data_IF_833074071246
#
_entry.id   IF_833074071246
#
_cell.length_a   1.000
_cell.length_b   1.000
_cell.length_c   1.000
_cell.angle_alpha   90.00
_cell.angle_beta   90.00
_cell.angle_gamma   90.00
#
_symmetry.space_group_name_H-M   'P 1'
#
loop_
_entity.id
_entity.type
_entity.pdbx_description
1 polymer ?
#
# COMPACT_ATOMS: atom_id res chain seq x y z
N UNK A 1 1.27 23.80 -14.30
CA UNK A 1 1.79 22.36 -13.39
C UNK A 1 0.21 21.34 -13.14
N UNK A 2 -0.33 21.57 -14.29
CA UNK A 2 -1.43 20.50 -14.07
C UNK A 2 -1.35 19.01 -13.73
N UNK A 3 -0.60 18.57 -14.83
CA UNK A 3 0.04 17.20 -14.96
C UNK A 3 0.80 16.63 -13.36
N UNK A 4 1.26 17.75 -13.22
CA UNK A 4 1.79 17.16 -11.40
C UNK A 4 0.64 17.65 -10.40
N UNK A 5 -0.40 17.95 -10.15
CA UNK A 5 -1.06 18.41 -9.69
C UNK A 5 -1.54 16.70 -9.44
N UNK A 6 -1.58 16.44 -8.17
CA UNK A 6 -2.33 15.17 -7.43
C UNK A 6 -2.87 15.42 -5.90
N UNK A 7 -4.26 15.35 -5.67
CA UNK A 7 -4.44 15.54 -4.88
C UNK A 7 -4.35 14.67 -3.88
N UNK A 8 -4.74 14.84 -2.06
CA UNK A 8 -4.79 13.87 -1.61
C UNK A 8 -5.26 12.41 -1.09
N UNK A 9 -6.76 12.96 -1.92
CA UNK A 9 -7.83 11.66 -1.78
C UNK A 9 -7.70 10.74 -3.01
N UNK A 10 -6.58 11.35 -4.22
CA UNK A 10 -5.97 10.32 -5.55
C UNK A 10 -5.06 9.79 -4.87
N UNK A 11 -4.34 10.19 -3.66
CA UNK A 11 -3.16 9.32 -3.31
C UNK A 11 -3.75 8.20 -2.20
N UNK A 12 -5.03 9.00 -1.47
CA UNK A 12 -5.38 7.76 -0.36
C UNK A 12 -6.14 6.68 -0.88
N UNK A 13 -6.65 6.97 -1.73
CA UNK A 13 -7.39 6.01 -2.74
C UNK A 13 -5.93 5.02 -3.36
N UNK A 14 -4.89 5.37 -3.85
CA UNK A 14 -3.94 4.66 -4.47
C UNK A 14 -3.42 3.75 -3.58
N UNK A 15 -3.12 4.16 -1.99
CA UNK A 15 -2.71 3.27 -0.83
C UNK A 15 -3.36 2.37 -0.57
N UNK A 16 -4.72 3.11 -0.31
CA UNK A 16 -6.20 1.83 -0.17
C UNK A 16 -5.66 0.74 -1.03
N UNK A 17 -6.14 0.81 -2.46
CA UNK A 17 -6.25 0.11 -3.61
C UNK A 17 -4.83 -0.75 -3.34
N UNK A 18 -3.49 -0.59 -3.31
CA UNK A 18 -2.28 -1.60 -2.90
C UNK A 18 -2.67 -1.97 -1.90
N UNK A 19 -2.86 -2.18 -0.39
CA UNK A 19 -3.34 -2.43 0.58
C UNK A 19 -4.05 -3.39 0.19
N UNK A 20 -4.86 -3.28 -0.51
CA UNK A 20 -5.79 -4.47 -0.62
C UNK A 20 -5.61 -5.44 -1.89
N UNK A 21 -5.00 -4.76 -2.60
CA UNK A 21 -4.30 -5.59 -3.82
C UNK A 21 -3.22 -6.97 -2.75
N UNK A 22 -2.19 -5.98 -2.04
CA UNK A 22 -1.33 -7.28 -1.23
C UNK A 22 -2.16 -7.52 -0.70
N UNK A 23 -2.69 -7.66 -0.01
CA UNK A 23 -3.67 -8.26 1.15
C UNK A 23 -4.45 -9.84 -0.01
N UNK A 24 -5.00 -8.98 -0.91
CA UNK A 24 -5.43 -10.56 -1.81
C UNK A 24 -4.76 -11.23 -2.14
N UNK A 25 -3.82 -10.61 -2.45
CA UNK A 25 -2.20 -11.70 -2.91
C UNK A 25 -1.95 -12.20 -2.17
N UNK A 26 -1.97 -12.23 -0.72
CA UNK A 26 -1.34 -12.70 0.11
C UNK A 26 -2.20 -14.23 0.53
N UNK A 27 -3.44 -13.50 0.72
CA UNK A 27 -4.53 -14.57 1.07
C UNK A 27 -4.59 -15.72 0.24
N UNK A 28 -4.00 -15.12 -1.48
CA UNK A 28 -4.21 -16.47 -2.19
C UNK A 28 -2.97 -17.12 -2.23
N UNK A 29 -1.76 -16.58 -2.29
CA UNK A 29 -0.58 -17.43 -1.47
C UNK A 29 -0.80 -18.81 -0.66
N UNK A 30 -1.89 -17.71 0.63
CA UNK A 30 -1.96 -18.60 1.66
C UNK A 30 -2.79 -19.89 1.45
N UNK A 31 -3.66 -19.99 0.41
CA UNK A 31 -4.85 -21.01 -0.23
C UNK A 31 -3.95 -21.91 -0.39
N UNK A 32 -3.14 -21.22 -1.73
CA UNK A 32 -2.37 -22.08 -2.45
C UNK A 32 -0.94 -22.62 -1.34
N UNK A 33 -0.46 -22.22 -0.91
CA UNK A 33 0.42 -22.96 0.27
C UNK A 33 -0.33 -24.15 0.83
N UNK A 34 -1.16 -24.10 1.25
CA UNK A 34 -2.43 -24.48 2.06
C UNK A 34 -2.49 -26.31 0.96
N UNK A 35 -3.23 -25.58 0.26
CA UNK A 35 -2.97 -26.75 -1.36
C UNK A 35 -2.02 -27.49 -1.50
N UNK A 36 -1.11 -26.74 -1.83
CA UNK A 36 0.79 -27.78 -2.07
C UNK A 36 1.02 -28.51 -0.91
N UNK A 37 0.74 -27.87 0.64
CA UNK A 37 1.48 -28.35 1.60
C UNK A 37 0.41 -29.81 1.81
N UNK A 38 -0.82 -30.08 1.68
CA UNK A 38 -1.66 -31.01 1.44
C UNK A 38 -1.49 -31.99 0.89
N UNK A 39 -0.88 -32.06 -0.34
CA UNK A 39 -0.29 -32.89 -0.90
C UNK A 39 0.88 -34.26 -0.92
N UNK A 40 1.46 -33.53 0.62
CA UNK A 40 2.43 -34.19 0.99
C UNK A 40 2.28 -36.07 1.43
N UNK A 41 0.81 -36.02 1.87
CA UNK A 41 0.37 -37.22 2.37
C UNK A 41 -0.22 -37.98 0.93
N UNK A 42 -0.16 -37.59 0.12
CA UNK A 42 -0.59 -38.25 -1.08
C UNK A 42 0.33 -38.58 -2.47
N UNK A 43 1.95 -37.57 -2.16
CA UNK A 43 2.48 -37.17 -3.09
C UNK A 43 3.48 -37.47 -2.94
N UNK A 44 4.37 -38.20 -2.66
CA UNK A 44 5.36 -38.22 -2.35
C UNK A 44 6.73 -39.12 -3.22
N UNK A 45 7.29 -38.40 -3.43
CA UNK A 45 8.49 -38.18 -4.50
C UNK A 45 9.71 -37.04 -4.39
N UNK A 46 10.69 -37.08 -4.94
CA UNK A 46 11.84 -35.91 -5.12
C UNK A 46 10.88 -34.98 -5.62
N UNK A 47 10.41 -35.04 -7.16
CA UNK A 47 9.78 -33.74 -7.48
C UNK A 47 8.87 -33.48 -6.84
N UNK A 48 7.89 -33.78 -5.76
CA UNK A 48 7.13 -33.18 -4.86
C UNK A 48 7.55 -32.58 -4.00
N UNK A 49 8.57 -32.97 -3.58
CA UNK A 49 9.47 -31.78 -2.15
C UNK A 49 10.51 -31.20 -2.78
N UNK A 50 10.73 -30.67 -3.75
CA UNK A 50 11.31 -30.07 -4.61
C UNK A 50 10.13 -28.82 -4.84
N UNK A 51 9.28 -29.27 -5.39
CA UNK A 51 8.01 -28.56 -5.36
C UNK A 51 7.57 -27.42 -4.08
N UNK A 52 7.69 -28.15 -3.03
CA UNK A 52 7.55 -27.68 -1.69
C UNK A 52 8.40 -26.99 -1.47
N UNK A 53 9.31 -27.20 -1.68
CA UNK A 53 10.66 -26.36 -1.14
C UNK A 53 10.60 -25.13 -2.31
N UNK A 54 10.28 -24.95 -3.36
CA UNK A 54 10.35 -23.28 -4.02
C UNK A 54 9.35 -22.89 -3.82
N UNK A 55 8.16 -23.44 -3.70
CA UNK A 55 6.85 -22.72 -3.14
C UNK A 55 6.65 -22.23 -1.50
N UNK A 56 7.76 -22.67 -0.73
CA UNK A 56 8.14 -22.22 0.60
C UNK A 56 9.11 -20.86 0.06
N UNK A 57 9.93 -20.63 -0.88
CA UNK A 57 11.10 -20.00 -0.79
C UNK A 57 10.50 -18.86 -1.47
N UNK A 58 9.07 -19.09 -2.40
CA UNK A 58 8.62 -18.25 -2.87
C UNK A 58 7.47 -17.31 -2.25
N UNK A 59 7.02 -17.47 -0.84
CA UNK A 59 6.11 -17.75 -0.17
C UNK A 59 7.14 -16.59 0.79
N UNK A 60 8.13 -16.93 1.24
CA UNK A 60 9.06 -15.94 1.52
C UNK A 60 9.51 -14.70 0.80
N UNK A 61 9.79 -14.79 -0.04
CA UNK A 61 9.75 -13.17 -1.17
C UNK A 61 8.78 -12.93 -0.92
N UNK A 62 7.20 -13.51 -1.60
CA UNK A 62 6.62 -12.51 -1.41
C UNK A 62 5.91 -11.93 0.26
N UNK A 63 6.66 -12.22 1.18
CA UNK A 63 6.98 -11.50 2.74
C UNK A 63 7.57 -10.26 2.30
N UNK A 64 8.68 -10.04 1.64
CA UNK A 64 9.43 -9.09 1.27
C UNK A 64 8.65 -8.29 0.66
N UNK A 65 7.91 -8.60 -0.41
CA UNK A 65 6.84 -7.90 -1.10
C UNK A 65 6.06 -7.04 -1.03
N UNK A 66 5.59 -7.95 0.11
CA UNK A 66 4.03 -7.50 0.83
C UNK A 66 5.02 -6.03 1.51
N UNK A 67 5.74 -6.74 2.46
CA UNK A 67 5.95 -5.54 3.46
C UNK A 67 6.49 -4.02 2.71
N UNK A 68 7.14 -4.19 1.25
CA UNK A 68 7.70 -3.07 0.36
C UNK A 68 6.35 -2.48 0.12
N UNK A 69 5.40 -2.97 -0.91
CA UNK A 69 4.33 -2.60 -0.85
C UNK A 69 3.42 -2.08 0.18
N UNK A 70 3.13 -2.38 1.45
CA UNK A 70 2.42 -2.11 2.45
C UNK A 70 3.47 -0.23 2.98
N UNK A 71 4.89 -0.06 2.76
CA UNK A 71 5.66 0.56 3.48
C UNK A 71 5.69 1.91 2.41
N UNK A 72 5.73 1.64 0.82
CA UNK A 72 5.26 2.27 -0.49
C UNK A 72 3.37 3.01 -0.26
N UNK A 73 2.61 1.93 0.67
CA UNK A 73 1.06 2.61 0.81
C UNK A 73 1.20 3.72 1.79
N UNK A 74 2.15 3.26 3.11
CA UNK A 74 2.29 4.46 4.39
C UNK A 74 2.73 5.54 3.53
N UNK A 75 3.84 5.98 2.73
CA UNK A 75 4.43 7.35 2.13
C UNK A 75 3.40 7.49 1.02
N UNK A 76 2.53 6.82 0.74
CA UNK A 76 1.44 7.37 0.25
C UNK A 76 0.79 8.56 1.05
N UNK A 77 0.66 7.81 2.04
CA UNK A 77 -0.77 8.35 3.10
C UNK A 77 -0.21 9.63 3.75
N UNK A 78 1.46 9.12 3.98
CA UNK A 78 2.06 10.48 4.79
C UNK A 78 2.48 11.27 3.44
N UNK A 79 2.37 11.39 2.23
CA UNK A 79 2.25 12.14 1.08
C UNK A 79 0.61 12.85 1.12
N UNK A 80 -0.69 12.29 1.07
CA UNK A 80 -1.41 12.97 1.24
C UNK A 80 -1.61 13.81 2.46
N UNK A 81 -1.16 13.23 3.60
CA UNK A 81 -1.07 14.53 5.14
C UNK A 81 -0.68 15.78 5.00
N UNK A 82 0.30 15.36 4.17
CA UNK A 82 1.65 16.48 3.85
C UNK A 82 0.95 17.74 2.95
N UNK A 83 -0.07 17.23 2.19
CA UNK A 83 -0.82 17.65 1.18
C UNK A 83 -1.88 18.59 1.12
N UNK A 84 -2.53 17.67 2.43
CA UNK A 84 -3.91 18.52 3.05
C UNK A 84 -3.61 19.48 4.31
N UNK A 85 -2.14 19.14 4.76
CA UNK A 85 -1.38 20.10 6.02
C UNK A 85 -1.16 21.35 4.71
N UNK A 86 -0.12 21.61 3.81
CA UNK A 86 -0.26 22.81 3.19
C UNK A 86 -1.00 23.65 2.34
N UNK A 87 -2.19 22.37 2.02
CA UNK A 87 -3.77 23.44 1.60
C UNK A 87 -4.06 24.21 2.73
N UNK A 88 -4.31 23.00 3.99
CA UNK A 88 -4.85 23.79 5.53
C UNK A 88 -4.02 24.71 5.66
N UNK A 89 -2.81 25.37 5.85
CA UNK A 89 -2.05 26.31 5.69
C UNK A 89 -1.91 27.54 4.98
N UNK A 90 -2.42 27.02 3.65
CA UNK A 90 -2.31 28.11 2.64
C UNK A 90 -4.14 28.69 2.87
N UNK A 91 -5.09 27.97 2.60
CA UNK A 91 -6.07 28.65 3.51
C UNK A 91 -5.90 29.26 4.71
N UNK A 92 -5.75 28.67 6.14
CA UNK A 92 -5.63 29.86 6.90
C UNK A 92 -5.49 30.99 6.88
N UNK A 93 -3.70 31.34 5.83
CA UNK A 93 -2.70 32.04 5.58
C UNK A 93 -4.00 33.16 5.03
N UNK A 94 -4.99 32.76 3.86
CA UNK A 94 -5.53 33.83 3.32
C UNK A 94 -6.62 34.40 3.81
N UNK A 95 -7.20 33.32 4.94
CA UNK A 95 -8.18 33.80 5.61
C UNK A 95 -7.21 35.10 7.01
N UNK A 96 -6.31 34.83 7.27
CA UNK A 96 -5.56 35.79 8.02
C UNK A 96 -5.63 37.06 7.29
N UNK A 97 -4.88 37.05 5.92
CA UNK A 97 -4.57 37.86 5.28
C UNK A 97 -6.09 39.10 5.19
N UNK A 98 -7.57 37.79 4.67
CA UNK A 98 -8.55 38.76 4.78
C UNK A 98 -8.85 39.44 5.73
N UNK A 99 -9.00 38.80 7.22
CA UNK A 99 -9.33 39.21 8.64
C UNK A 99 -8.48 40.20 8.65
N UNK A 100 -7.03 40.27 8.13
CA UNK A 100 -6.30 41.76 8.34
C UNK A 100 -6.82 43.07 7.82
N UNK A 101 -6.71 42.77 6.65
CA UNK A 101 -7.41 44.27 5.53
C UNK A 101 -8.58 44.01 5.90
N UNK A 102 -9.64 43.91 6.48
CA UNK A 102 -11.35 43.45 6.78
C UNK A 102 -10.83 45.09 8.42
N UNK A 103 -9.88 44.40 9.29
CA UNK A 103 -9.62 44.68 10.76
C UNK A 103 -9.25 45.99 10.83
N UNK A 104 -8.57 46.38 9.83
CA UNK A 104 -7.65 47.26 9.51
C UNK A 104 -8.63 48.91 8.93
N UNK A 105 -9.30 48.31 8.50
CA UNK A 105 -10.49 49.16 8.20
C UNK A 105 -11.60 49.42 9.53
#
# INVERSE_FOLDING_TARGET
MDGMQVNSVELRNASSSLRKNVNDMSATLDEATQTINGTAASWESAAAENLRARYTSLSAKFSDFYTAINNYATFLDNTAAAYENADKKIEERANELLNSDYGAA
#
